data_IF_837745308281
#
_entry.id   IF_837745308281
#
_cell.length_a   1.000
_cell.length_b   1.000
_cell.length_c   1.000
_cell.angle_alpha   90.00
_cell.angle_beta   90.00
_cell.angle_gamma   90.00
#
_symmetry.space_group_name_H-M   'P 1'
#
loop_
_entity.id
_entity.type
_entity.pdbx_description
1 polymer ?
#
# COMPACT_ATOMS: atom_id res chain seq x y z
N UNK A 1 2.15 11.06 -26.15
CA UNK A 1 3.01 10.61 -25.08
C UNK A 1 3.65 11.82 -24.39
N UNK A 2 3.84 12.20 -22.93
CA UNK A 2 3.82 13.16 -22.51
C UNK A 2 5.82 13.35 -22.84
N UNK A 3 6.32 14.90 -22.93
CA UNK A 3 7.46 15.19 -23.16
C UNK A 3 7.93 15.30 -21.94
N UNK A 4 6.99 16.05 -20.74
CA UNK A 4 7.48 16.09 -19.41
C UNK A 4 7.11 15.52 -18.39
N UNK A 5 7.20 15.25 -16.75
CA UNK A 5 6.75 14.81 -15.98
C UNK A 5 7.54 15.42 -14.77
N UNK A 6 6.47 15.84 -14.15
CA UNK A 6 6.89 16.07 -12.95
C UNK A 6 6.76 15.05 -11.86
N UNK A 7 7.29 14.90 -10.58
CA UNK A 7 7.36 13.93 -9.57
C UNK A 7 6.98 14.61 -8.82
N UNK A 8 5.85 14.38 -8.05
CA UNK A 8 5.27 15.10 -6.97
C UNK A 8 5.49 14.36 -5.91
N UNK A 9 6.64 14.05 -5.56
CA UNK A 9 6.92 12.89 -4.22
C UNK A 9 8.43 12.98 -4.51
N UNK A 10 9.36 11.85 -2.86
CA UNK A 10 10.47 11.93 -2.65
C UNK A 10 10.43 10.51 -2.68
N UNK A 11 12.16 10.53 -2.13
CA UNK A 11 12.52 9.10 -2.23
C UNK A 11 12.62 7.86 -3.25
N UNK A 12 12.67 6.87 -2.67
CA UNK A 12 12.99 6.23 -3.69
C UNK A 12 11.97 5.98 -4.72
N UNK A 13 10.62 6.08 -4.49
CA UNK A 13 9.04 6.17 -5.46
C UNK A 13 10.00 7.18 -6.69
N UNK A 14 9.98 8.15 -6.23
CA UNK A 14 10.64 9.53 -7.08
C UNK A 14 11.26 8.99 -7.92
N UNK A 15 12.45 8.42 -7.44
CA UNK A 15 13.81 7.76 -8.35
C UNK A 15 13.10 6.82 -9.04
N UNK A 16 12.44 5.79 -8.61
CA UNK A 16 11.91 4.57 -9.83
C UNK A 16 10.98 5.25 -10.40
N UNK A 17 10.43 6.39 -10.37
CA UNK A 17 9.26 7.24 -11.17
C UNK A 17 10.67 7.83 -12.26
N UNK A 18 11.58 8.60 -11.94
CA UNK A 18 12.52 9.15 -13.04
C UNK A 18 13.10 8.11 -13.74
N UNK A 19 13.61 6.99 -13.31
CA UNK A 19 13.80 5.83 -14.09
C UNK A 19 13.55 5.55 -15.22
N UNK A 20 11.91 5.03 -15.06
CA UNK A 20 11.05 4.74 -16.05
C UNK A 20 11.12 6.32 -16.92
N UNK A 21 10.86 7.37 -16.61
CA UNK A 21 10.68 8.47 -17.44
C UNK A 21 11.82 8.06 -18.52
N UNK A 22 13.24 8.32 -18.07
CA UNK A 22 14.16 8.23 -18.61
C UNK A 22 14.44 7.13 -19.53
N UNK A 23 13.93 5.73 -19.37
CA UNK A 23 13.49 4.95 -20.33
C UNK A 23 12.87 4.73 -21.63
N UNK A 24 11.70 5.69 -21.12
CA UNK A 24 10.74 6.17 -22.10
C UNK A 24 10.97 7.08 -22.81
N UNK A 25 12.57 8.44 -23.17
CA UNK A 25 12.68 9.30 -23.27
C UNK A 25 12.11 10.31 -23.15
N UNK A 26 11.43 10.33 -22.04
CA UNK A 26 10.54 11.58 -21.50
C UNK A 26 11.26 12.56 -20.00
N UNK A 27 11.54 13.64 -20.13
CA UNK A 27 12.18 14.51 -19.46
C UNK A 27 11.23 14.79 -18.11
N UNK A 28 12.19 14.62 -16.53
CA UNK A 28 11.79 14.83 -15.54
C UNK A 28 11.99 16.06 -14.48
N UNK A 29 10.98 16.19 -14.02
CA UNK A 29 11.19 17.16 -13.11
C UNK A 29 11.41 16.88 -11.35
N UNK A 30 11.86 17.06 -10.72
CA UNK A 30 11.91 16.30 -9.52
C UNK A 30 11.62 18.07 -8.76
N UNK A 31 10.45 17.89 -7.72
CA UNK A 31 10.25 18.61 -7.11
C UNK A 31 11.19 17.74 -5.70
N UNK A 32 11.55 19.11 -4.33
CA UNK A 32 11.95 18.67 -3.37
C UNK A 32 12.04 19.78 -1.95
N UNK A 33 11.63 19.47 -0.69
CA UNK A 33 11.69 20.40 0.26
C UNK A 33 13.38 20.87 0.33
N UNK A 34 13.85 21.56 1.31
CA UNK A 34 15.19 22.17 1.70
C UNK A 34 15.72 20.85 2.34
N UNK A 35 15.37 19.82 3.12
CA UNK A 35 15.69 18.52 4.12
C UNK A 35 16.12 17.70 2.29
N UNK A 36 16.06 17.98 1.36
CA UNK A 36 15.73 16.48 0.54
C UNK A 36 16.66 17.43 -0.76
N UNK A 37 17.50 18.38 -0.46
CA UNK A 37 18.36 18.72 -1.20
C UNK A 37 19.57 17.89 -2.57
N UNK A 38 19.75 17.46 -1.30
CA UNK A 38 20.73 16.08 -1.51
C UNK A 38 20.66 14.82 -1.95
N UNK A 39 19.36 14.30 -1.77
CA UNK A 39 18.64 13.31 -2.41
C UNK A 39 18.85 12.51 -3.92
N UNK A 40 18.82 11.67 -4.21
CA UNK A 40 19.33 10.97 -5.23
C UNK A 40 18.39 11.49 -6.41
N UNK A 41 17.33 11.69 -6.11
CA UNK A 41 15.45 11.91 -6.97
C UNK A 41 15.96 13.39 -7.53
N UNK A 42 16.69 14.50 -6.78
CA UNK A 42 16.85 15.69 -7.47
C UNK A 42 18.09 15.47 -8.27
N UNK A 43 19.22 14.51 -7.48
CA UNK A 43 20.50 14.76 -8.75
C UNK A 43 20.49 14.01 -10.12
N UNK A 44 19.28 13.00 -9.93
CA UNK A 44 18.88 12.35 -11.62
C UNK A 44 18.06 12.54 -12.29
N UNK A 45 16.85 13.83 -11.79
CA UNK A 45 16.13 14.14 -12.75
C UNK A 45 16.62 15.31 -13.92
N UNK A 46 16.41 15.90 -14.38
CA UNK A 46 16.50 16.50 -15.68
C UNK A 46 16.24 18.08 -15.26
N UNK A 47 15.39 18.51 -14.51
CA UNK A 47 15.43 19.43 -13.61
C UNK A 47 14.84 19.20 -12.10
N UNK A 48 14.84 20.31 -11.34
CA UNK A 48 14.95 20.25 -9.63
C UNK A 48 14.32 21.57 -9.45
N UNK A 49 12.72 21.53 -8.51
CA UNK A 49 12.41 22.83 -7.86
C UNK A 49 12.36 22.33 -6.38
N UNK A 50 12.05 22.96 -5.59
CA UNK A 50 12.36 23.52 -4.30
C UNK A 50 11.20 23.85 -3.80
N UNK A 51 10.10 23.33 -3.07
CA UNK A 51 9.12 23.10 -3.42
C UNK A 51 8.43 24.07 -1.74
N UNK A 52 9.73 23.87 -1.07
CA UNK A 52 9.64 24.74 0.68
C UNK A 52 10.67 24.30 1.60
N UNK A 53 9.64 24.57 2.87
CA UNK A 53 11.10 24.03 4.14
C UNK A 53 10.20 22.44 4.20
N UNK A 54 11.09 21.42 5.00
CA UNK A 54 11.15 20.46 5.51
C UNK A 54 9.77 19.56 6.09
N UNK A 55 8.69 20.77 6.43
CA UNK A 55 7.25 20.17 7.22
C UNK A 55 6.80 19.59 5.53
N UNK A 56 5.94 18.56 5.38
CA UNK A 56 4.93 17.84 4.38
C UNK A 56 4.23 18.71 4.14
N UNK A 57 3.43 19.38 5.20
CA UNK A 57 2.49 20.42 4.95
C UNK A 57 2.91 21.69 4.31
N UNK A 58 4.13 21.93 4.47
CA UNK A 58 4.49 23.50 3.63
C UNK A 58 5.64 23.25 2.50
N UNK A 59 5.42 21.98 2.11
CA UNK A 59 6.37 21.30 0.73
C UNK A 59 5.49 20.13 0.43
N UNK A 60 5.57 18.88 0.02
CA UNK A 60 4.90 17.81 -0.67
C UNK A 60 3.56 18.12 -0.71
N UNK A 61 2.70 18.45 0.27
CA UNK A 61 1.56 18.47 0.65
C UNK A 61 1.20 19.91 0.07
N UNK A 62 1.86 20.69 -0.43
CA UNK A 62 1.45 21.91 -0.88
C UNK A 62 1.19 22.14 -2.22
N UNK A 63 -0.12 21.95 -2.42
CA UNK A 63 -0.69 21.95 -3.61
C UNK A 63 -0.58 23.19 -4.87
N UNK A 64 -0.30 24.72 -4.01
CA UNK A 64 0.15 25.68 -5.00
C UNK A 64 1.49 25.56 -5.32
N UNK A 65 2.29 25.20 -4.42
CA UNK A 65 3.91 25.11 -5.25
C UNK A 65 4.12 24.11 -5.77
N UNK A 66 3.60 22.71 -5.84
CA UNK A 66 3.42 21.90 -6.61
C UNK A 66 3.39 22.27 -7.89
N UNK A 67 1.87 22.98 -8.52
CA UNK A 67 1.40 23.27 -9.40
C UNK A 67 2.08 24.47 -10.29
N UNK A 68 2.62 25.51 -9.39
CA UNK A 68 3.66 26.45 -10.00
C UNK A 68 4.98 26.15 -10.59
N UNK A 69 5.30 24.89 -9.70
CA UNK A 69 6.74 24.19 -9.94
C UNK A 69 6.80 23.46 -11.50
N UNK A 70 5.11 23.01 -12.04
CA UNK A 70 4.72 22.22 -13.02
C UNK A 70 4.46 23.30 -13.99
N UNK A 71 4.18 24.55 -13.96
CA UNK A 71 3.71 25.74 -14.68
C UNK A 71 4.96 26.08 -15.16
N UNK A 72 6.07 26.49 -14.42
CA UNK A 72 7.50 27.00 -14.21
C UNK A 72 8.21 25.89 -15.14
N UNK A 73 8.32 25.41 -15.32
CA UNK A 73 8.79 23.98 -15.93
C UNK A 73 8.06 23.06 -17.24
N UNK A 74 7.01 24.13 -17.42
CA UNK A 74 5.86 23.56 -18.60
C UNK A 74 6.26 21.57 -18.30
N UNK A 75 5.60 21.33 -17.38
CA UNK A 75 5.22 19.92 -16.99
C UNK A 75 4.12 19.28 -17.59
N UNK A 76 4.36 18.54 -18.90
CA UNK A 76 2.81 17.96 -19.34
C UNK A 76 1.90 17.38 -18.60
N UNK A 77 2.40 16.53 -17.56
CA UNK A 77 2.07 15.67 -16.35
C UNK A 77 2.54 15.60 -14.84
N UNK A 78 1.70 15.16 -14.04
CA UNK A 78 2.48 14.75 -12.62
C UNK A 78 1.85 13.45 -12.09
N UNK A 79 3.26 12.93 -11.97
CA UNK A 79 3.23 11.70 -11.40
C UNK A 79 3.19 11.39 -9.65
N UNK A 80 2.49 11.44 -9.20
CA UNK A 80 2.36 11.54 -7.56
C UNK A 80 3.01 10.45 -6.76
N UNK A 81 3.35 9.75 -7.23
CA UNK A 81 3.85 7.93 -6.45
C UNK A 81 2.91 7.70 -5.79
N UNK A 82 3.28 7.58 -4.76
CA UNK A 82 1.73 6.90 -3.21
C UNK A 82 2.27 7.69 -2.52
N UNK A 83 1.24 7.63 -1.31
CA UNK A 83 1.57 8.80 -0.24
C UNK A 83 1.07 10.58 -0.73
N UNK A 84 1.53 11.16 0.34
CA UNK A 84 1.30 12.45 0.24
C UNK A 84 0.03 12.91 -0.37
N UNK A 85 0.11 13.46 -1.88
CA UNK A 85 -1.02 14.09 -2.33
C UNK A 85 -1.46 12.69 -3.44
N UNK A 86 -1.12 11.49 -3.62
CA UNK A 86 -1.64 10.98 -4.45
C UNK A 86 -2.83 10.14 -4.46
N UNK A 87 -3.33 10.12 -3.16
CA UNK A 87 -5.02 10.09 -3.30
C UNK A 87 -5.67 11.45 -2.81
N UNK A 88 -5.38 12.08 -3.16
CA UNK A 88 -5.91 13.84 -3.00
C UNK A 88 -6.38 14.43 -3.91
N UNK A 89 -8.41 14.09 -4.25
CA UNK A 89 -9.03 14.47 -5.03
C UNK A 89 -9.12 15.84 -5.48
N UNK A 90 -8.92 16.88 -4.55
CA UNK A 90 -8.90 17.82 -5.21
C UNK A 90 -7.71 18.62 -6.33
N UNK A 91 -6.20 17.50 -5.21
CA UNK A 91 -5.15 18.01 -6.58
C UNK A 91 -5.34 17.55 -7.80
N UNK A 92 -6.42 16.25 -7.96
CA UNK A 92 -6.42 15.47 -9.46
C UNK A 92 -6.94 16.40 -10.01
N UNK A 93 -8.29 16.87 -9.31
CA UNK A 93 -8.76 18.12 -9.55
C UNK A 93 -8.21 19.20 -10.14
N UNK A 94 -7.18 19.96 -9.54
CA UNK A 94 -7.07 21.15 -9.75
C UNK A 94 -5.79 21.19 -10.75
N UNK A 95 -4.96 19.82 -11.16
CA UNK A 95 -4.15 19.27 -11.99
C UNK A 95 -5.14 19.29 -13.48
N UNK A 96 -6.26 18.67 -13.85
CA UNK A 96 -7.37 19.27 -14.92
C UNK A 96 -7.67 20.25 -15.25
N UNK A 97 -8.16 21.18 -14.09
CA UNK A 97 -8.09 22.42 -14.50
C UNK A 97 -6.78 24.02 -14.88
N UNK A 98 -5.90 23.45 -15.05
CA UNK A 98 -4.39 23.42 -14.77
C UNK A 98 -4.45 23.17 -16.27
N UNK A 99 -5.07 21.70 -16.96
CA UNK A 99 -4.31 20.94 -18.31
C UNK A 99 -3.08 20.56 -17.69
N UNK A 100 -2.62 19.81 -16.16
CA UNK A 100 -1.72 19.07 -16.31
C UNK A 100 -2.32 17.55 -15.97
N UNK A 101 -1.94 17.02 -16.73
CA UNK A 101 -2.30 14.96 -16.34
C UNK A 101 -2.09 14.87 -15.34
N UNK A 102 -2.82 14.03 -14.37
CA UNK A 102 -2.86 13.67 -13.18
C UNK A 102 -2.57 12.07 -13.50
N UNK A 103 -1.29 12.00 -13.33
CA UNK A 103 -0.87 10.08 -13.99
C UNK A 103 -1.51 9.30 -12.79
N UNK A 104 -2.96 8.93 -12.59
CA UNK A 104 -3.55 8.09 -11.48
C UNK A 104 -4.88 8.04 -12.08
N UNK A 105 -5.84 8.01 -10.63
CA UNK A 105 -7.26 8.31 -10.60
C UNK A 105 -7.68 9.82 -10.98
N UNK A 106 -9.15 9.48 -11.34
CA UNK A 106 -9.46 10.76 -11.27
C UNK A 106 -9.89 11.41 -9.84
N UNK A 107 -10.57 12.53 -9.47
CA UNK A 107 -11.02 13.15 -8.74
C UNK A 107 -12.24 12.27 -8.13
N UNK A 108 -13.33 11.58 -9.17
CA UNK A 108 -14.52 11.50 -8.64
C UNK A 108 -14.22 9.81 -8.49
N UNK A 109 -13.55 9.36 -8.98
CA UNK A 109 -12.65 7.66 -8.62
C UNK A 109 -12.11 7.80 -6.99
N UNK A 110 -11.05 8.57 -7.03
CA UNK A 110 -10.44 8.76 -5.62
C UNK A 110 -11.60 9.10 -4.34
N UNK A 111 -12.43 10.05 -4.69
CA UNK A 111 -13.95 10.35 -3.85
C UNK A 111 -14.85 8.92 -3.39
N UNK A 112 -14.33 8.22 -4.61
CA UNK A 112 -15.97 7.31 -4.83
C UNK A 112 -14.98 5.78 -3.52
N UNK A 113 -13.59 5.49 -3.79
CA UNK A 113 -12.97 4.89 -3.14
C UNK A 113 -12.36 5.22 -1.86
N UNK A 114 -12.46 6.64 -1.43
CA UNK A 114 -11.68 6.87 -0.22
C UNK A 114 -12.60 7.31 1.12
N UNK A 115 -14.18 7.21 0.58
CA UNK A 115 -14.80 6.65 1.70
C UNK A 115 -15.50 5.47 2.14
N UNK A 116 -15.31 4.61 3.05
CA UNK A 116 -15.11 3.55 3.00
C UNK A 116 -16.92 3.11 3.09
N UNK A 117 -17.54 3.83 3.33
CA UNK A 117 -18.60 3.32 3.74
C UNK A 117 -19.48 3.42 1.66
N UNK A 118 -19.15 4.22 1.22
CA UNK A 118 -19.27 4.43 -0.06
C UNK A 118 -18.95 3.58 -1.05
N UNK A 119 -17.80 2.92 -0.37
CA UNK A 119 -16.61 1.88 -1.25
C UNK A 119 -17.25 0.87 -1.16
N UNK A 120 -17.46 -0.01 0.25
CA UNK A 120 -18.14 -0.99 0.48
C UNK A 120 -19.81 -1.53 -0.07
N UNK A 121 -20.53 -0.12 -0.15
CA UNK A 121 -21.28 0.07 -1.16
C UNK A 121 -21.53 -0.12 -2.45
N UNK A 122 -20.25 0.41 -2.94
CA UNK A 122 -20.70 0.25 -4.67
C UNK A 122 -19.49 -1.33 -4.69
N UNK A 123 -18.99 -1.84 -4.23
CA UNK A 123 -18.64 -2.84 -3.76
C UNK A 123 -19.35 -3.85 -3.85
N UNK A 124 -20.26 -3.81 -2.69
CA UNK A 124 -21.76 -4.93 -3.37
C UNK A 124 -21.78 -5.26 -3.77
N UNK A 125 -22.67 -3.77 -4.23
CA UNK A 125 -23.04 -3.66 -5.82
C UNK A 125 -22.71 -4.22 -6.93
N UNK A 126 -21.59 -3.83 -7.32
CA UNK A 126 -20.70 -4.69 -8.06
C UNK A 126 -20.50 -6.48 -8.16
N UNK A 127 -21.19 -6.69 -6.74
CA UNK A 127 -20.90 -8.48 -6.73
C UNK A 127 -19.87 -8.58 -5.92
N UNK A 128 -19.43 -7.64 -5.73
CA UNK A 128 -17.64 -8.44 -4.78
C UNK A 128 -17.92 -8.66 -3.11
N UNK A 129 -17.41 -9.60 -2.83
CA UNK A 129 -17.75 -10.20 -1.73
C UNK A 129 -17.42 -8.93 -0.63
N UNK A 130 -18.07 -8.46 0.55
CA UNK A 130 -17.79 -7.40 1.45
C UNK A 130 -17.87 -8.47 2.74
N UNK A 131 -17.18 -7.48 4.38
CA UNK A 131 -17.75 -8.45 5.26
C UNK A 131 -19.00 -8.41 5.77
N UNK A 132 -19.89 -9.64 5.90
CA UNK A 132 -21.23 -9.27 6.55
C UNK A 132 -21.38 -8.69 7.62
N UNK A 133 -22.64 -7.74 7.58
CA UNK A 133 -22.86 -7.03 8.39
C UNK A 133 -24.07 -6.31 8.51
N UNK A 134 -24.59 -5.53 10.08
CA UNK A 134 -25.25 -4.17 9.43
C UNK A 134 -25.50 -3.33 8.44
N UNK A 135 -26.97 -3.17 8.17
CA UNK A 135 -26.99 -1.99 6.97
C UNK A 135 -27.12 -0.89 7.79
N UNK A 136 -26.43 -0.27 7.83
CA UNK A 136 -26.48 1.13 8.31
C UNK A 136 -26.49 0.35 9.76
N UNK A 137 -26.98 1.60 10.82
CA UNK A 137 -26.62 1.77 12.36
C UNK A 137 -27.48 1.00 12.92
N UNK A 138 -27.10 0.02 14.23
CA UNK A 138 -27.81 -0.43 14.91
C UNK A 138 -28.78 0.19 15.63
N UNK A 139 -29.77 0.21 15.83
CA UNK A 139 -30.83 1.29 16.63
C UNK A 139 -31.21 0.30 18.06
N UNK A 140 -30.72 -0.83 18.45
CA UNK A 140 -30.87 -2.16 19.54
C UNK A 140 -30.26 -2.98 19.21
N UNK A 141 -29.76 -3.56 20.78
CA UNK A 141 -28.94 -4.77 21.53
C UNK A 141 -29.47 -5.82 20.78
N UNK A 142 -30.74 -5.92 20.58
CA UNK A 142 -31.94 -7.18 20.01
C UNK A 142 -31.33 -7.05 18.89
N UNK A 143 -31.71 -6.12 17.79
CA UNK A 143 -31.33 -6.18 16.61
C UNK A 143 -29.98 -6.49 16.50
N UNK A 144 -28.78 -6.13 17.32
CA UNK A 144 -27.59 -6.26 16.51
C UNK A 144 -27.50 -8.07 16.82
N UNK A 145 -28.15 -8.47 18.59
CA UNK A 145 -27.80 -9.90 18.22
C UNK A 145 -28.62 -10.50 16.60
N UNK A 146 -29.74 -10.45 16.58
CA UNK A 146 -30.38 -11.08 15.67
C UNK A 146 -29.89 -10.92 14.45
N UNK A 147 -28.99 -10.14 13.81
CA UNK A 147 -28.31 -10.02 12.75
C UNK A 147 -26.79 -10.65 13.18
N UNK A 148 -26.15 -10.86 14.18
CA UNK A 148 -25.34 -11.82 14.87
C UNK A 148 -25.22 -13.19 14.50
N UNK A 149 -26.38 -13.53 14.92
CA UNK A 149 -27.07 -15.05 14.87
C UNK A 149 -27.36 -15.64 13.63
N UNK A 150 -27.68 -14.63 12.65
CA UNK A 150 -27.74 -14.46 11.02
C UNK A 150 -26.11 -14.54 10.42
N UNK A 151 -25.58 -13.62 10.62
CA UNK A 151 -23.91 -14.06 10.32
C UNK A 151 -23.13 -14.73 10.87
N UNK A 152 -23.38 -15.19 11.75
CA UNK A 152 -22.56 -16.22 12.42
C UNK A 152 -21.68 -15.39 13.63
N UNK A 153 -21.38 -15.78 15.03
CA UNK A 153 -20.21 -15.38 15.54
C UNK A 153 -19.42 -16.16 15.27
N UNK A 154 -17.89 -15.19 15.77
CA UNK A 154 -17.50 -13.92 16.43
C UNK A 154 -17.93 -12.93 15.57
N UNK A 155 -18.49 -12.03 15.92
CA UNK A 155 -18.72 -10.29 15.24
C UNK A 155 -18.14 -9.33 16.03
N UNK A 156 -17.94 -8.19 15.17
CA UNK A 156 -17.24 -7.20 15.95
C UNK A 156 -18.50 -5.47 16.01
N UNK A 157 -18.40 -5.08 17.13
CA UNK A 157 -19.44 -4.28 17.42
C UNK A 157 -18.14 -3.37 16.50
N UNK A 158 -18.70 -2.24 16.34
CA UNK A 158 -17.59 -0.78 15.90
C UNK A 158 -18.90 0.66 16.05
N UNK A 159 -17.67 1.37 16.66
CA UNK A 159 -18.55 2.98 16.43
C UNK A 159 -17.99 3.62 14.91
N UNK A 160 -18.97 4.45 14.79
CA UNK A 160 -18.97 5.53 13.24
C UNK A 160 -18.06 6.04 13.41
N UNK A 161 -17.65 6.55 14.63
CA UNK A 161 -16.85 7.42 15.02
C UNK A 161 -15.09 6.98 15.92
N UNK A 162 -14.51 5.49 14.91
CA UNK A 162 -13.51 5.11 15.66
C UNK A 162 -12.20 5.02 15.04
N UNK A 163 -11.55 5.04 15.73
CA UNK A 163 -9.89 5.38 15.36
C UNK A 163 -9.01 4.91 15.90
N UNK A 164 -8.29 4.35 15.62
CA UNK A 164 -7.21 3.35 16.67
C UNK A 164 -7.44 2.39 17.32
N UNK A 165 -8.39 1.59 17.14
CA UNK A 165 -9.01 0.27 17.51
C UNK A 165 -10.12 1.00 18.46
N UNK A 166 -9.86 2.65 19.42
CA UNK A 166 -10.68 2.47 20.00
C UNK A 166 -12.47 2.21 19.07
N UNK A 167 -13.76 2.24 20.22
CA UNK A 167 -15.16 1.76 20.52
C UNK A 167 -15.20 0.60 19.13
N UNK A 168 -14.29 -0.26 19.34
CA UNK A 168 -14.20 -1.05 19.05
C UNK A 168 -14.65 -2.50 20.11
N UNK A 169 -15.58 -3.82 19.86
CA UNK A 169 -15.42 -4.86 20.83
C UNK A 169 -15.84 -6.13 20.02
N UNK A 170 -15.50 -7.04 20.05
CA UNK A 170 -15.57 -8.38 19.61
C UNK A 170 -16.18 -9.09 20.67
N UNK A 171 -17.18 -9.96 20.05
CA UNK A 171 -18.18 -10.70 20.53
C UNK A 171 -18.18 -11.86 20.31
N UNK A 172 -18.35 -12.63 21.03
CA UNK A 172 -18.11 -14.58 20.63
C UNK A 172 -19.06 -14.71 20.85
N UNK A 173 -20.12 -14.67 21.23
CA UNK A 173 -21.86 -15.18 21.86
C UNK A 173 -22.45 -13.84 22.03
N UNK A 174 -23.82 -14.44 22.53
CA UNK A 174 -25.06 -13.79 22.89
C UNK A 174 -25.32 -13.08 23.74
N UNK A 175 -24.58 -13.30 25.37
CA UNK A 175 -24.78 -12.85 26.68
C UNK A 175 -23.51 -12.26 27.05
N UNK A 176 -22.39 -11.74 25.73
CA UNK A 176 -21.70 -10.65 25.75
C UNK A 176 -21.86 -9.68 25.00
N UNK A 177 -23.25 -9.70 24.35
CA UNK A 177 -23.31 -8.32 23.31
C UNK A 177 -23.48 -7.15 24.15
N UNK A 178 -24.61 -7.22 25.10
CA UNK A 178 -24.88 -6.04 25.55
C UNK A 178 -24.17 -5.09 26.65
N UNK A 179 -23.34 -6.08 27.28
CA UNK A 179 -21.78 -5.70 27.55
C UNK A 179 -20.82 -4.85 27.30
N UNK A 180 -20.47 -5.36 25.24
CA UNK A 180 -19.91 -5.21 24.65
C UNK A 180 -20.19 -3.92 23.93
N UNK A 181 -21.72 -3.77 23.75
CA UNK A 181 -22.56 -2.52 23.12
C UNK A 181 -22.50 -1.08 24.23
N UNK A 182 -22.17 -1.40 25.58
CA UNK A 182 -22.55 -0.57 26.16
C UNK A 182 -21.27 0.21 26.82
N UNK A 183 -20.78 -0.59 26.50
CA UNK A 183 -18.54 -0.33 26.56
C UNK A 183 -18.46 0.33 25.50
N UNK A 184 -18.60 -0.21 24.05
CA UNK A 184 -18.02 0.62 23.43
C UNK A 184 -18.91 2.07 22.82
N UNK A 185 -20.16 1.98 23.21
CA UNK A 185 -20.51 3.38 23.27
C UNK A 185 -20.21 4.49 23.77
N UNK A 186 -19.90 3.93 25.37
CA UNK A 186 -19.62 4.58 26.60
C UNK A 186 -18.02 5.28 26.23
N UNK A 187 -17.69 4.89 25.50
CA UNK A 187 -15.81 4.99 24.91
C UNK A 187 -15.81 6.23 23.59
N UNK A 188 -16.80 5.43 22.83
CA UNK A 188 -16.89 6.61 21.20
C UNK A 188 -17.48 7.47 22.15
N UNK A 189 -18.53 7.78 22.75
CA UNK A 189 -19.35 9.15 23.08
C UNK A 189 -18.12 9.99 23.80
N UNK A 190 -17.85 9.34 25.18
CA UNK A 190 -16.57 10.42 25.69
C UNK A 190 -15.74 10.36 24.57
N UNK A 191 -14.94 9.50 23.98
CA UNK A 191 -13.89 10.09 22.87
C UNK A 191 -13.92 11.03 21.41
N UNK A 192 -15.40 10.70 21.35
CA UNK A 192 -15.65 11.49 19.77
C UNK A 192 -17.06 12.02 19.96
N UNK A 193 -17.87 11.95 20.79
CA UNK A 193 -19.02 12.88 21.00
C UNK A 193 -20.68 12.48 20.28
N UNK A 194 -20.18 11.28 19.36
CA UNK A 194 -20.88 10.39 18.66
C UNK A 194 -20.76 8.91 19.13
N UNK A 195 -21.70 7.98 19.41
CA UNK A 195 -22.46 6.41 20.11
C UNK A 195 -22.83 6.08 18.79
N UNK A 196 -23.28 6.23 17.73
CA UNK A 196 -23.47 5.55 16.51
C UNK A 196 -22.72 4.09 16.03
N UNK A 197 -23.08 2.77 16.21
CA UNK A 197 -22.67 1.50 16.00
C UNK A 197 -23.04 0.96 14.86
N UNK A 198 -22.03 -0.45 14.31
CA UNK A 198 -22.92 -0.80 13.45
C UNK A 198 -21.52 -2.26 13.94
N UNK A 199 -22.18 -3.38 13.02
CA UNK A 199 -21.76 -4.80 13.65
C UNK A 199 -21.50 -5.34 12.20
N UNK A 200 -20.20 -6.29 12.15
CA UNK A 200 -19.44 -6.97 11.28
C UNK A 200 -18.98 -8.09 11.93
N UNK A 201 -19.05 -9.23 10.80
CA UNK A 201 -18.50 -10.17 11.11
C UNK A 201 -17.46 -10.22 11.21
N UNK A 202 -16.58 -11.03 12.57
CA UNK A 202 -15.05 -11.05 12.85
C UNK A 202 -14.53 -11.88 11.93
N UNK A 203 -13.38 -11.34 11.36
CA UNK A 203 -12.60 -12.51 10.13
C UNK A 203 -11.43 -12.81 11.66
N UNK A 204 -11.71 -13.74 12.02
CA UNK A 204 -10.93 -14.50 12.61
C UNK A 204 -9.23 -14.74 11.84
N UNK A 205 -8.27 -14.20 12.40
CA UNK A 205 -6.59 -14.65 11.53
C UNK A 205 -6.50 -14.71 10.12
N UNK A 206 -7.29 -13.37 9.54
CA UNK A 206 -7.29 -13.33 8.21
C UNK A 206 -6.00 -13.34 7.72
N UNK A 207 -5.74 -13.58 6.00
CA UNK A 207 -4.64 -13.02 5.56
C UNK A 207 -5.22 -11.67 4.79
N UNK A 208 -3.99 -10.88 4.85
CA UNK A 208 -4.45 -9.93 4.08
C UNK A 208 -3.89 -9.81 2.30
N UNK A 209 -4.55 -10.00 1.29
CA UNK A 209 -4.35 -10.54 0.29
C UNK A 209 -4.81 -9.50 -0.55
N UNK A 210 -3.94 -8.97 -1.45
CA UNK A 210 -4.57 -8.16 -2.38
C UNK A 210 -3.92 -8.49 -4.25
N UNK A 211 -5.35 -7.13 -4.61
CA UNK A 211 -4.99 -7.86 -6.20
C UNK A 211 -4.58 -6.51 -6.65
N UNK A 212 -3.56 -6.85 -7.66
CA UNK A 212 -2.86 -5.27 -8.35
C UNK A 212 -4.02 -5.52 -9.37
N UNK A 213 -4.68 -4.34 -9.89
CA UNK A 213 -5.70 -4.06 -10.96
C UNK A 213 -4.85 -2.40 -12.40
N UNK A 214 -5.40 -2.72 -13.13
CA UNK A 214 -5.15 -1.76 -14.26
C UNK A 214 -6.17 -1.61 -14.83
N UNK A 215 -6.66 -0.36 -14.95
CA UNK A 215 -7.72 0.02 -15.95
C UNK A 215 -7.33 1.33 -17.10
N UNK A 216 -7.82 1.24 -18.06
CA UNK A 216 -7.52 2.20 -19.53
C UNK A 216 -8.98 3.53 -19.18
N UNK A 217 -8.76 4.38 -20.17
CA UNK A 217 -9.63 5.19 -20.36
C UNK A 217 -10.69 4.61 -21.32
N UNK A 218 -10.69 3.60 -21.64
CA UNK A 218 -11.37 2.84 -22.56
C UNK A 218 -12.42 1.84 -22.02
N UNK A 219 -12.45 1.82 -20.20
CA UNK A 219 -12.80 0.91 -19.78
C UNK A 219 -12.64 -0.70 -19.80
N UNK A 220 -11.23 -0.34 -20.57
CA UNK A 220 -10.61 -2.02 -19.76
C UNK A 220 -10.31 -2.30 -18.47
N UNK A 221 -10.47 -3.27 -18.28
CA UNK A 221 -9.68 -3.46 -16.96
C UNK A 221 -9.07 -4.92 -16.71
N UNK A 222 -7.52 -5.50 -16.11
CA UNK A 222 -6.84 -6.40 -16.27
C UNK A 222 -6.57 -6.17 -14.50
N UNK A 223 -6.60 -7.99 -13.92
CA UNK A 223 -5.83 -7.79 -12.96
C UNK A 223 -4.07 -8.41 -12.92
N UNK A 224 -3.28 -7.98 -12.46
CA UNK A 224 -1.77 -8.46 -12.21
C UNK A 224 -1.48 -9.19 -11.65
N UNK A 225 -2.32 -10.15 -10.71
CA UNK A 225 -2.37 -11.30 -9.96
C UNK A 225 -2.07 -10.75 -8.53
N UNK A 226 -1.98 -11.57 -7.41
CA UNK A 226 -1.81 -11.07 -5.99
C UNK A 226 -0.21 -10.94 -5.33
N UNK A 227 -0.31 -10.07 -4.20
CA UNK A 227 0.34 -10.15 -3.13
C UNK A 227 -0.24 -10.35 -1.88
N UNK A 228 0.78 -11.00 -1.17
CA UNK A 228 0.25 -11.32 0.20
C UNK A 228 0.90 -10.61 1.21
N UNK A 229 0.55 -9.67 2.05
CA UNK A 229 1.30 -8.60 2.59
C UNK A 229 0.33 -8.37 4.33
N UNK A 230 0.30 -10.08 4.72
CA UNK A 230 0.13 -10.57 5.96
C UNK A 230 0.82 -9.91 6.97
N UNK A 231 2.39 -10.04 6.91
CA UNK A 231 3.60 -9.88 7.76
C UNK A 231 3.25 -8.03 8.07
N UNK A 232 2.89 -7.73 8.82
CA UNK A 232 2.23 -6.53 9.21
C UNK A 232 2.74 -5.96 10.87
N UNK A 233 3.19 -4.92 11.30
CA UNK A 233 3.41 -4.09 12.55
C UNK A 233 2.30 -3.10 12.56
N UNK A 234 1.86 -3.10 13.06
CA UNK A 234 0.64 -2.41 13.51
C UNK A 234 -0.06 -1.56 12.44
N UNK A 235 -0.83 -2.11 11.57
CA UNK A 235 -0.92 -2.27 10.16
C UNK A 235 0.04 -1.73 8.95
N UNK A 236 1.07 -1.47 9.88
CA UNK A 236 2.37 -1.20 8.27
C UNK A 236 2.85 -2.72 7.98
N UNK A 237 2.66 -2.60 6.60
CA UNK A 237 3.33 -4.04 6.11
C UNK A 237 4.93 -3.80 6.19
N UNK A 238 5.53 -4.92 6.23
CA UNK A 238 6.77 -5.11 6.66
C UNK A 238 7.64 -6.13 5.97
N UNK A 239 6.77 -6.94 5.57
CA UNK A 239 7.53 -8.10 4.07
C UNK A 239 6.13 -8.22 3.19
N UNK A 240 6.22 -8.16 1.90
CA UNK A 240 5.29 -8.48 0.99
C UNK A 240 5.97 -9.89 0.08
N UNK A 241 5.18 -10.42 -0.60
CA UNK A 241 5.56 -11.80 -1.70
C UNK A 241 4.14 -11.98 -2.26
N UNK A 242 4.73 -12.68 -3.53
CA UNK A 242 3.87 -13.08 -4.70
C UNK A 242 4.26 -14.10 -5.32
N UNK A 243 3.76 -14.96 -5.83
CA UNK A 243 2.58 -15.39 -5.12
C UNK A 243 2.05 -15.29 -3.46
N UNK A 244 1.30 -15.40 -3.38
CA UNK A 244 0.63 -15.52 -1.53
C UNK A 244 1.16 -17.27 -2.00
N UNK A 245 1.71 -17.93 -0.39
CA UNK A 245 1.69 -19.33 -0.26
C UNK A 245 0.27 -19.85 -0.16
N UNK A 246 -0.59 -19.15 0.29
CA UNK A 246 -2.38 -19.53 0.56
C UNK A 246 -3.23 -19.48 -0.40
N UNK A 247 -2.62 -18.96 -1.45
CA UNK A 247 -3.02 -18.84 -2.72
C UNK A 247 -3.32 -20.26 -3.24
N UNK A 248 -4.96 -20.64 -4.00
CA UNK A 248 -4.75 -21.43 -5.26
C UNK A 248 -5.50 -21.26 -6.39
N UNK A 249 -5.28 -21.31 -7.22
CA UNK A 249 -5.37 -21.11 -8.54
C UNK A 249 -7.13 -21.03 -8.72
N UNK A 250 -7.57 -21.45 -7.98
CA UNK A 250 -9.29 -21.05 -8.72
C UNK A 250 -9.55 -19.46 -7.09
N UNK A 251 -8.65 -19.68 -6.09
CA UNK A 251 -9.12 -18.34 -5.31
C UNK A 251 -8.29 -17.30 -6.22
N UNK A 252 -7.63 -17.13 -6.61
CA UNK A 252 -6.75 -16.22 -7.77
C UNK A 252 -7.91 -15.90 -8.51
N UNK A 253 -8.22 -16.97 -9.41
CA UNK A 253 -9.24 -16.97 -10.68
C UNK A 253 -10.27 -15.65 -9.75
N UNK A 254 -11.08 -16.09 -8.64
CA UNK A 254 -12.37 -15.49 -8.26
C UNK A 254 -11.97 -14.42 -7.44
N UNK A 255 -10.87 -14.11 -6.96
CA UNK A 255 -10.57 -12.60 -6.86
C UNK A 255 -10.04 -11.80 -7.56
N UNK A 256 -9.11 -12.04 -8.37
CA UNK A 256 -9.05 -11.46 -9.95
C UNK A 256 -10.42 -11.04 -10.25
N UNK A 257 -11.35 -11.88 -10.77
CA UNK A 257 -12.71 -11.43 -11.32
C UNK A 257 -13.66 -10.67 -10.43
N UNK A 258 -13.50 -10.36 -8.86
CA UNK A 258 -13.94 -9.94 -8.23
C UNK A 258 -13.28 -8.55 -8.18
N UNK A 259 -11.73 -8.42 -8.09
CA UNK A 259 -11.17 -7.41 -8.48
C UNK A 259 -11.55 -5.65 -9.45
N UNK A 260 -11.45 -6.62 -10.60
CA UNK A 260 -12.03 -6.54 -12.05
C UNK A 260 -13.46 -5.92 -11.82
N UNK A 261 -14.51 -6.36 -10.90
CA UNK A 261 -15.86 -5.92 -11.38
C UNK A 261 -16.03 -5.00 -10.30
N UNK A 262 -14.99 -4.84 -8.94
CA UNK A 262 -15.20 -3.64 -8.47
C UNK A 262 -14.57 -1.85 -9.29
N UNK A 263 -13.08 -2.57 -10.11
CA UNK A 263 -12.97 -1.31 -10.68
C UNK A 263 -13.57 -0.95 -11.97
N UNK A 264 -14.36 -2.08 -12.63
CA UNK A 264 -14.85 -1.53 -13.54
C UNK A 264 -16.28 -0.90 -13.36
N UNK A 265 -16.99 -1.28 -11.83
CA UNK A 265 -17.97 -0.39 -11.35
C UNK A 265 -17.66 0.93 -11.57
N UNK A 266 -16.16 1.44 -10.88
CA UNK A 266 -15.92 2.82 -10.39
C UNK A 266 -15.41 3.37 -11.74
N UNK A 267 -14.84 2.84 -13.27
CA UNK A 267 -14.52 3.58 -14.37
C UNK A 267 -12.87 3.43 -14.37
N UNK A 268 -12.58 2.73 -13.48
CA UNK A 268 -11.14 2.93 -12.63
C UNK A 268 -10.13 2.83 -14.22
N UNK A 269 -9.32 3.93 -14.10
CA UNK A 269 -7.90 4.56 -14.39
C UNK A 269 -6.58 4.27 -13.73
N UNK A 270 -6.04 3.79 -14.64
CA UNK A 270 -4.43 3.77 -13.78
C UNK A 270 -4.05 2.74 -13.14
N UNK A 271 -3.14 2.83 -12.63
CA UNK A 271 -2.70 1.39 -11.36
C UNK A 271 -3.97 1.48 -10.23
N UNK A 272 -4.15 0.78 -9.25
CA UNK A 272 -4.88 0.60 -8.30
C UNK A 272 -4.79 -1.03 -7.70
N UNK A 273 -5.07 -1.15 -6.54
CA UNK A 273 -5.52 -2.42 -5.73
C UNK A 273 -6.40 -2.59 -4.73
N UNK A 274 -6.81 -3.71 -5.10
CA UNK A 274 -8.51 -4.18 -4.23
C UNK A 274 -7.32 -5.42 -3.00
N UNK A 275 -8.03 -4.64 -2.30
CA UNK A 275 -7.44 -5.12 -0.89
C UNK A 275 -8.75 -5.82 -0.42
N UNK A 276 -8.21 -7.40 0.25
CA UNK A 276 -8.66 -8.14 0.64
C UNK A 276 -8.53 -8.85 1.96
N UNK A 277 -9.80 -9.36 2.70
CA UNK A 277 -9.22 -10.21 4.46
C UNK A 277 -9.33 -11.57 3.34
N UNK A 278 -8.91 -12.57 3.91
CA UNK A 278 -8.59 -13.58 3.43
C UNK A 278 -8.72 -14.82 4.78
N UNK A 279 -9.97 -15.39 4.91
CA UNK A 279 -10.35 -16.36 6.59
C UNK A 279 -9.50 -17.61 5.90
N UNK A 280 -9.47 -18.44 6.83
CA UNK A 280 -8.47 -19.79 6.97
C UNK A 280 -9.13 -20.88 5.86
N UNK A 281 -11.11 -20.58 5.57
CA UNK A 281 -11.67 -21.78 5.02
C UNK A 281 -11.33 -21.03 3.30
N UNK A 282 -10.81 -19.79 3.04
CA UNK A 282 -10.47 -19.47 1.62
C UNK A 282 -11.62 -18.33 0.97
N UNK A 283 -12.73 -17.86 2.20
CA UNK A 283 -13.90 -17.05 1.75
C UNK A 283 -12.52 -16.10 2.08
N UNK A 284 -12.71 -14.83 0.57
CA UNK A 284 -12.64 -13.43 0.77
C UNK A 284 -13.63 -12.19 0.71
N UNK A 285 -13.24 -11.10 1.39
CA UNK A 285 -13.81 -10.04 1.82
C UNK A 285 -12.82 -8.55 1.34
N UNK A 286 -13.85 -7.81 0.94
CA UNK A 286 -13.36 -6.61 0.29
C UNK A 286 -12.78 -5.50 1.79
N UNK A 287 -11.73 -5.41 1.70
CA UNK A 287 -11.35 -4.69 2.62
C UNK A 287 -11.33 -2.87 2.24
N UNK A 288 -10.81 -2.41 1.13
CA UNK A 288 -10.49 -0.86 0.90
C UNK A 288 -9.83 -0.94 -0.55
N UNK A 289 -9.95 -0.02 -1.88
CA UNK A 289 -9.57 0.13 -2.35
C UNK A 289 -8.67 1.30 -2.56
N UNK A 290 -6.71 0.98 -2.70
CA UNK A 290 -6.13 2.18 -2.94
C UNK A 290 -6.05 2.36 -4.39
N UNK A 291 -6.29 3.70 -5.03
CA UNK A 291 -6.15 4.48 -6.00
C UNK A 291 -5.02 4.80 -6.76
N UNK A 292 -3.92 4.13 -6.42
CA UNK A 292 -2.59 4.45 -6.64
C UNK A 292 -1.86 3.18 -6.68
N UNK A 293 -0.36 3.67 -7.06
CA UNK A 293 0.82 2.86 -7.19
C UNK A 293 0.83 2.25 -5.79
N UNK A 294 1.50 1.23 -4.96
CA UNK A 294 1.43 1.08 -3.78
C UNK A 294 3.21 0.83 -3.35
N UNK A 295 3.75 0.55 -2.46
CA UNK A 295 5.27 0.01 -2.33
C UNK A 295 5.75 -1.15 -2.38
N UNK A 296 4.99 -1.79 -2.27
CA UNK A 296 5.11 -3.29 -3.02
C UNK A 296 4.79 -4.01 -4.69
N UNK A 297 4.57 -2.62 -5.20
CA UNK A 297 4.36 -3.04 -6.27
C UNK A 297 5.80 -3.96 -7.06
N UNK A 298 6.79 -3.54 -6.57
CA UNK A 298 8.04 -4.61 -7.55
C UNK A 298 7.89 -5.79 -6.91
N UNK A 299 7.01 -6.09 -6.15
CA UNK A 299 6.81 -8.20 -6.36
C UNK A 299 6.32 -8.67 -7.45
N UNK A 300 5.12 -7.61 -7.72
CA UNK A 300 4.25 -8.13 -9.00
C UNK A 300 5.07 -7.97 -9.96
N UNK A 301 5.89 -6.97 -10.22
CA UNK A 301 6.57 -6.48 -11.51
C UNK A 301 7.05 -7.73 -11.18
N UNK A 302 8.41 -8.38 -10.82
CA UNK A 302 9.18 -9.23 -10.88
C UNK A 302 8.54 -10.59 -11.44
N UNK A 303 7.14 -11.13 -10.48
CA UNK A 303 6.83 -12.22 -10.86
C UNK A 303 6.30 -12.82 -12.42
N UNK A 304 5.49 -11.15 -12.43
CA UNK A 304 5.02 -11.62 -13.81
C UNK A 304 6.02 -10.53 -15.02
N UNK A 305 7.01 -10.18 -15.05
CA UNK A 305 7.47 -9.33 -15.64
C UNK A 305 7.31 -7.75 -16.39
N UNK A 306 6.68 -7.17 -15.66
CA UNK A 306 6.16 -5.93 -15.99
C UNK A 306 6.44 -4.98 -15.52
N UNK A 307 6.64 -3.66 -16.31
CA UNK A 307 6.98 -2.51 -15.56
C UNK A 307 5.70 -1.76 -15.44
N UNK A 308 4.89 -1.68 -14.29
CA UNK A 308 3.95 -1.06 -13.58
C UNK A 308 3.61 0.74 -14.02
N UNK A 309 5.18 1.11 -13.49
CA UNK A 309 5.08 2.39 -13.58
C UNK A 309 5.15 3.08 -15.06
N UNK A 310 5.46 2.16 -16.10
CA UNK A 310 5.56 2.49 -17.60
C UNK A 310 4.06 2.05 -17.92
N UNK A 311 3.42 1.10 -17.05
CA UNK A 311 2.00 0.88 -17.56
C UNK A 311 1.19 2.21 -17.38
N UNK A 312 1.09 2.84 -15.82
CA UNK A 312 0.42 4.03 -15.54
C UNK A 312 0.79 5.12 -16.67
N UNK A 313 2.07 5.33 -16.73
CA UNK A 313 2.41 6.50 -17.62
C UNK A 313 1.92 6.53 -19.15
N UNK A 314 1.66 4.97 -19.78
CA UNK A 314 0.93 4.75 -21.04
C UNK A 314 -0.19 5.13 -20.57
N UNK A 315 -0.86 4.93 -19.98
CA UNK A 315 -2.46 4.65 -19.90
C UNK A 315 -2.82 6.03 -19.67
N UNK A 316 -2.29 7.01 -18.81
CA UNK A 316 -2.24 8.02 -18.89
C UNK A 316 -2.25 9.43 -19.73
N UNK A 317 -1.26 8.56 -20.81
CA UNK A 317 -1.08 9.13 -22.14
C UNK A 317 -1.94 8.50 -22.94
N UNK A 318 -3.47 7.77 -22.63
CA UNK A 318 -4.45 7.44 -23.40
C UNK A 318 -3.88 6.63 -24.44
N UNK A 319 -2.79 5.33 -24.04
CA UNK A 319 -2.89 4.01 -24.69
C UNK A 319 -3.48 2.79 -24.00
N UNK A 320 -4.26 2.60 -24.85
CA UNK A 320 -4.95 1.68 -24.23
C UNK A 320 -3.89 -0.08 -23.58
N UNK A 321 -4.09 -0.63 -22.54
CA UNK A 321 -4.02 -1.32 -21.87
C UNK A 321 -3.91 -2.80 -23.11
N UNK A 322 -3.39 -3.95 -22.68
CA UNK A 322 -3.72 -5.17 -23.42
C UNK A 322 -5.14 -5.58 -23.04
N UNK A 323 -5.50 -5.83 -21.73
CA UNK A 323 -6.95 -6.56 -21.18
C UNK A 323 -6.71 -7.87 -20.97
N UNK A 324 -5.01 -8.35 -20.93
CA UNK A 324 -4.84 -9.75 -20.60
C UNK A 324 -4.73 -9.83 -19.14
N UNK A 325 -4.91 -10.65 -18.24
CA UNK A 325 -4.88 -10.84 -16.94
C UNK A 325 -3.34 -11.54 -17.10
N UNK A 326 -2.80 -11.89 -16.25
CA UNK A 326 -1.76 -12.17 -15.72
C UNK A 326 -1.34 -12.92 -14.51
N UNK A 327 -0.80 -14.08 -14.40
CA UNK A 327 -0.67 -14.90 -13.56
C UNK A 327 1.24 -15.02 -13.31
N UNK A 328 1.49 -15.40 -11.96
CA UNK A 328 3.04 -15.68 -11.67
C UNK A 328 3.65 -16.44 -11.98
N UNK A 329 4.82 -16.08 -12.88
CA UNK A 329 5.63 -17.34 -13.15
C UNK A 329 6.67 -17.61 -12.12
N UNK A 330 6.87 -16.71 -11.77
CA UNK A 330 8.21 -16.85 -10.54
C UNK A 330 7.47 -16.57 -9.22
N UNK A 331 8.42 -16.50 -7.83
CA UNK A 331 8.10 -16.12 -6.33
C UNK A 331 8.99 -15.10 -6.28
N UNK A 332 8.43 -13.76 -5.78
CA UNK A 332 9.12 -12.99 -5.58
C UNK A 332 8.62 -12.56 -3.84
N UNK A 333 9.82 -12.22 -3.01
CA UNK A 333 9.72 -11.81 -1.95
C UNK A 333 9.96 -9.80 -1.73
N UNK A 334 9.64 -9.34 -1.02
CA UNK A 334 9.91 -7.57 -0.52
C UNK A 334 10.35 -7.79 1.03
N UNK A 335 11.17 -6.93 1.49
CA UNK A 335 11.48 -6.52 2.95
C UNK A 335 11.75 -5.44 2.66
N UNK A 336 10.94 -4.12 3.09
CA UNK A 336 11.19 -2.74 3.84
C UNK A 336 11.88 -2.62 4.42
N UNK A 337 12.88 -2.08 4.21
CA UNK A 337 14.28 -1.37 4.96
C UNK A 337 14.05 -0.08 5.90
N UNK A 338 13.90 -0.37 6.49
CA UNK A 338 13.29 1.29 7.57
C UNK A 338 14.53 1.42 8.19
N UNK A 339 14.86 2.53 8.32
CA UNK A 339 15.75 3.32 9.21
C UNK A 339 15.21 3.36 11.03
N UNK A 340 14.99 2.00 11.44
CA UNK A 340 14.49 2.18 13.09
C UNK A 340 15.03 1.02 13.84
N UNK A 341 15.37 1.46 15.14
CA UNK A 341 15.97 0.12 15.63
C UNK A 341 14.57 -1.25 16.42
N UNK A 342 14.57 -2.31 15.49
CA UNK A 342 13.70 -3.45 15.71
C UNK A 342 13.64 -4.32 17.15
N UNK A 343 14.76 -3.75 17.79
CA UNK A 343 14.63 -4.28 19.03
C UNK A 343 14.36 -3.16 20.04
N UNK A 344 14.45 -1.98 19.53
CA UNK A 344 14.13 -1.05 20.85
C UNK A 344 12.35 -0.40 19.97
N UNK A 345 11.55 -1.54 20.08
CA UNK A 345 9.91 -1.42 19.50
C UNK A 345 9.69 -0.49 18.65
N UNK A 346 10.99 -0.55 17.52
CA UNK A 346 10.93 0.26 16.09
C UNK A 346 10.86 1.72 16.33
N UNK A 347 12.19 2.18 17.36
CA UNK A 347 12.08 3.46 17.21
C UNK A 347 13.07 4.15 16.33
N UNK A 348 12.38 5.27 15.44
CA UNK A 348 12.91 6.02 14.43
C UNK A 348 14.75 6.07 14.71
N UNK A 349 15.64 5.87 13.81
CA UNK A 349 17.24 6.32 13.61
C UNK A 349 17.26 6.92 12.97
N UNK A 350 17.02 8.16 12.65
CA UNK A 350 17.51 9.19 11.25
C UNK A 350 18.85 9.53 12.25
N UNK A 351 19.55 9.68 10.89
CA UNK A 351 21.47 9.81 11.23
C UNK A 351 22.06 10.09 9.39
N UNK A 352 23.06 10.03 9.87
CA UNK A 352 23.85 9.77 8.61
C UNK A 352 24.45 8.69 8.19
N UNK A 353 24.22 8.22 6.87
CA UNK A 353 25.08 6.87 6.56
C UNK A 353 26.09 6.91 6.44
N UNK A 354 27.04 6.15 7.34
CA UNK A 354 28.63 6.38 6.95
C UNK A 354 28.99 5.65 6.39
N UNK A 355 28.31 4.45 6.15
CA UNK A 355 28.66 3.52 5.02
C UNK A 355 27.55 2.65 4.36
N UNK A 356 27.55 2.54 3.07
CA UNK A 356 26.78 1.93 2.31
C UNK A 356 26.91 0.93 1.41
N UNK A 357 26.71 -0.52 1.45
CA UNK A 357 26.77 -1.44 0.75
C UNK A 357 25.59 -2.36 0.39
N UNK A 358 25.03 -1.73 -0.82
CA UNK A 358 24.07 -2.88 -1.62
C UNK A 358 24.50 -4.13 -1.82
N UNK A 359 23.24 -5.20 -1.56
CA UNK A 359 23.61 -6.12 -2.13
C UNK A 359 23.65 -6.54 -3.94
N UNK A 360 23.83 -7.36 -4.48
CA UNK A 360 23.69 -7.73 -5.78
C UNK A 360 23.52 -9.40 -6.05
N UNK A 361 23.79 -9.32 -7.21
CA UNK A 361 23.63 -10.84 -7.82
C UNK A 361 22.55 -11.02 -8.09
N UNK A 362 22.46 -12.53 -9.13
CA UNK A 362 20.92 -12.73 -9.65
C UNK A 362 19.33 -12.55 -8.68
N UNK A 363 18.85 -12.49 -9.49
CA UNK A 363 17.28 -12.26 -8.44
C UNK A 363 17.39 -11.43 -7.65
N UNK A 364 18.09 -10.38 -7.24
CA UNK A 364 18.06 -9.28 -6.18
C UNK A 364 18.15 -7.59 -7.37
N UNK A 365 16.68 -7.43 -6.52
CA UNK A 365 16.63 -5.73 -6.80
C UNK A 365 16.97 -4.66 -5.73
N UNK A 366 17.23 -3.53 -5.43
CA UNK A 366 17.51 -3.22 -4.76
C UNK A 366 16.34 -1.23 -5.53
N UNK A 367 15.40 -1.25 -4.59
CA UNK A 367 14.59 0.39 -4.78
C UNK A 367 15.72 1.02 -3.37
N UNK A 368 16.20 1.61 -3.83
CA UNK A 368 16.42 2.84 -2.38
C UNK A 368 16.88 4.18 -2.84
N UNK A 369 17.09 5.48 -2.15
CA UNK A 369 17.50 6.41 -2.54
C UNK A 369 18.35 7.07 -1.78
N UNK A 370 18.97 6.55 -0.84
CA UNK A 370 20.02 6.36 0.27
C UNK A 370 21.28 5.73 -0.41
N UNK A 371 22.47 6.38 0.14
CA UNK A 371 24.04 5.99 -0.08
C UNK A 371 24.74 6.68 1.43
N UNK A 372 26.31 6.80 0.67
CA UNK A 372 27.08 6.69 1.56
C UNK A 372 27.38 8.28 1.90
N UNK A 373 27.09 8.62 3.17
CA UNK A 373 27.23 10.55 3.75
C UNK A 373 25.69 11.10 3.48
N UNK A 374 24.90 10.02 2.83
CA UNK A 374 23.78 10.81 2.81
C UNK A 374 22.53 10.95 4.32
N UNK A 375 22.38 11.87 4.76
CA UNK A 375 21.66 12.48 6.16
C UNK A 375 20.11 12.22 6.46
N UNK A 376 19.30 11.01 6.81
CA UNK A 376 18.32 10.82 6.62
C UNK A 376 17.56 11.85 7.49
N UNK A 377 16.59 12.93 6.97
CA UNK A 377 15.65 13.57 7.34
C UNK A 377 14.64 12.78 8.76
N UNK A 378 14.40 13.62 9.62
CA UNK A 378 13.41 13.04 10.49
C UNK A 378 11.98 13.30 10.32
N UNK A 379 11.90 13.97 9.58
CA UNK A 379 10.23 14.90 8.99
C UNK A 379 9.88 13.53 8.40
N UNK A 380 10.28 12.76 7.51
CA UNK A 380 9.56 12.03 6.85
C UNK A 380 9.30 10.54 7.23
N UNK A 381 9.02 9.71 6.25
CA UNK A 381 8.76 8.05 6.36
C UNK A 381 10.41 7.40 6.80
N UNK A 382 10.13 6.53 7.69
CA UNK A 382 11.63 5.85 8.01
C UNK A 382 12.39 4.98 6.75
N UNK A 383 11.48 4.71 5.99
CA UNK A 383 11.71 3.45 4.46
C UNK A 383 12.91 4.05 3.74
N UNK A 384 14.39 3.06 3.60
CA UNK A 384 15.45 3.89 3.63
C UNK A 384 15.40 3.17 1.93
N UNK A 385 15.35 1.63 1.93
CA UNK A 385 15.20 0.73 0.98
C UNK A 385 14.24 -0.58 0.61
N UNK A 386 13.93 -1.02 -0.35
CA UNK A 386 13.11 -2.14 -0.16
C UNK A 386 14.25 -3.09 -1.11
N UNK A 387 14.26 -4.35 -0.42
CA UNK A 387 15.09 -5.72 -0.76
C UNK A 387 14.31 -6.10 -1.78
N UNK A 388 14.05 -6.70 -3.05
CA UNK A 388 13.58 -7.42 -3.33
C UNK A 388 14.26 -8.60 -4.19
N UNK A 389 13.70 -9.72 -3.72
CA UNK A 389 14.18 -11.09 -4.35
C UNK A 389 13.48 -11.90 -4.74
N UNK A 390 13.94 -12.30 -5.91
CA UNK A 390 12.69 -13.43 -7.44
C UNK A 390 13.73 -14.28 -7.37
N UNK A 391 12.66 -15.37 -7.59
CA UNK A 391 13.74 -17.16 -8.01
C UNK A 391 12.46 -18.17 -8.83
N UNK A 392 12.45 -19.17 -9.23
CA UNK A 392 11.67 -19.78 -9.67
C UNK A 392 10.40 -20.17 -8.61
N UNK A 393 11.23 -20.63 -7.43
CA UNK A 393 10.24 -21.72 -6.13
C UNK A 393 10.35 -20.21 -4.50
N UNK A 394 9.55 -20.40 -3.96
CA UNK A 394 9.52 -19.62 -2.78
C UNK A 394 10.55 -19.56 -2.19
N UNK A 395 11.40 -21.09 -1.97
CA UNK A 395 12.22 -21.41 -0.94
C UNK A 395 13.52 -21.05 -1.72
N UNK A 396 13.75 -20.88 -3.18
CA UNK A 396 14.85 -20.19 -3.30
C UNK A 396 15.03 -18.27 -3.24
N UNK A 397 13.68 -18.35 -3.33
CA UNK A 397 13.60 -16.66 -2.96
C UNK A 397 13.78 -16.42 -1.78
N UNK A 398 13.34 -16.96 -0.36
CA UNK A 398 13.96 -17.19 0.84
C UNK A 398 15.44 -17.15 0.90
N UNK A 399 15.74 -18.35 0.23
CA UNK A 399 17.55 -18.40 0.48
C UNK A 399 18.22 -16.67 0.13
N UNK A 400 17.40 -16.23 -1.55
CA UNK A 400 18.37 -15.41 -1.96
C UNK A 400 17.92 -13.93 -0.91
N UNK A 401 16.91 -13.81 -0.79
CA UNK A 401 16.41 -12.81 0.52
C UNK A 401 17.88 -12.65 1.93
N UNK A 402 17.79 -13.99 2.21
CA UNK A 402 18.66 -14.18 3.29
C UNK A 402 19.98 -14.13 2.98
N UNK A 403 20.52 -13.92 1.97
CA UNK A 403 21.90 -13.92 1.99
C UNK A 403 21.85 -12.13 1.45
N UNK A 404 20.88 -11.96 0.27
CA UNK A 404 20.86 -10.50 0.27
C UNK A 404 20.99 -9.56 1.07
N UNK A 405 19.72 -9.82 2.24
CA UNK A 405 20.59 -8.97 3.52
C UNK A 405 21.32 -9.18 4.58
N UNK A 406 21.80 -10.44 4.76
CA UNK A 406 23.26 -10.82 5.33
C UNK A 406 24.89 -9.77 4.55
N UNK A 407 24.42 -9.42 3.32
CA UNK A 407 25.41 -9.00 2.13
C UNK A 407 25.56 -7.17 2.22
N UNK A 408 23.64 -6.60 2.59
CA UNK A 408 23.53 -5.14 3.12
C UNK A 408 23.97 -5.02 3.89
N UNK A 409 25.08 -4.09 4.12
CA UNK A 409 26.03 -3.25 4.69
C UNK A 409 25.22 -1.76 5.04
N UNK A 410 25.17 -1.27 6.07
CA UNK A 410 24.06 0.10 6.38
C UNK A 410 24.62 0.55 7.60
N UNK A 411 25.79 1.42 7.90
CA UNK A 411 26.20 1.74 9.23
C UNK A 411 25.57 3.39 9.30
N UNK A 412 26.02 3.74 10.51
CA UNK A 412 25.67 5.26 11.07
C UNK A 412 23.88 5.78 11.55
N UNK A 413 23.53 4.17 11.10
CA UNK A 413 21.96 4.06 11.81
C UNK A 413 21.15 2.85 11.61
N UNK A 414 20.27 2.35 13.08
CA UNK A 414 19.78 1.28 13.08
C UNK A 414 19.07 1.16 12.15
N UNK A 415 18.93 0.05 11.42
CA UNK A 415 17.91 -0.38 10.46
C UNK A 415 16.72 -2.02 10.68
N UNK A 416 15.91 -2.04 9.93
CA UNK A 416 14.95 -3.43 10.09
C UNK A 416 16.01 -4.46 9.58
N UNK A 417 16.95 -4.67 9.06
CA UNK A 417 17.70 -5.92 8.66
C UNK A 417 17.69 -6.82 9.81
N UNK A 418 18.29 -6.73 10.65
CA UNK A 418 18.43 -7.71 11.66
C UNK A 418 16.97 -8.62 12.14
N UNK A 419 15.61 -7.92 12.19
CA UNK A 419 14.69 -8.36 12.30
C UNK A 419 14.29 -9.26 11.08
N UNK A 420 14.49 -8.92 9.53
CA UNK A 420 14.14 -10.11 8.57
C UNK A 420 14.91 -10.57 8.85
N UNK A 421 16.21 -10.98 9.29
CA UNK A 421 16.94 -12.18 9.00
C UNK A 421 16.56 -13.25 10.52
N UNK A 422 16.17 -12.63 10.99
CA UNK A 422 15.43 -13.61 11.56
C UNK A 422 14.18 -13.66 11.67
N UNK A 423 13.15 -12.53 11.03
CA UNK A 423 11.99 -12.98 9.98
C UNK A 423 12.43 -14.56 9.39
N UNK A 424 13.05 -14.52 8.43
CA UNK A 424 13.38 -15.35 7.32
C UNK A 424 13.44 -16.70 8.08
N UNK A 425 14.33 -16.98 9.20
CA UNK A 425 14.39 -18.58 10.04
C UNK A 425 13.38 -18.85 10.85
N UNK A 426 11.97 -18.03 10.69
CA UNK A 426 11.41 -18.43 11.62
C UNK A 426 10.20 -19.68 10.55
N UNK A 427 10.02 -21.05 11.25
CA UNK A 427 9.86 -22.17 10.42
C UNK A 427 8.27 -22.00 10.17
N UNK A 428 7.26 -21.24 10.83
CA UNK A 428 5.74 -20.72 10.80
C UNK A 428 6.14 -19.95 9.10
N UNK A 429 6.70 -18.56 9.25
CA UNK A 429 6.87 -17.94 8.12
C UNK A 429 7.54 -18.78 7.07
N UNK A 430 8.48 -19.76 7.17
CA UNK A 430 9.25 -20.51 6.06
C UNK A 430 8.28 -21.61 5.67
N UNK A 431 7.41 -22.11 6.10
CA UNK A 431 6.33 -22.75 5.85
C UNK A 431 4.86 -22.08 5.60
N UNK A 432 5.17 -20.84 5.25
CA UNK A 432 4.27 -20.32 4.42
C UNK A 432 2.73 -20.01 5.53
N UNK A 433 2.86 -20.31 6.76
CA UNK A 433 1.62 -20.53 7.98
C UNK A 433 1.62 -18.95 8.94
N UNK A 434 1.10 -18.17 8.08
CA UNK A 434 1.12 -17.07 9.20
C UNK A 434 0.01 -16.02 8.62
N UNK A 435 -0.22 -15.17 9.23
CA UNK A 435 -1.88 -14.64 9.58
C UNK A 435 -1.00 -13.05 9.53
N UNK A 436 -2.39 -11.92 9.60
CA UNK A 436 -1.77 -10.93 10.24
C UNK A 436 -1.82 -10.32 11.72
N UNK A 437 -1.78 -12.11 12.23
CA UNK A 437 -1.44 -11.76 13.51
C UNK A 437 -0.09 -12.31 14.32
N UNK A 438 0.54 -12.45 12.79
CA UNK A 438 1.87 -13.16 13.12
C UNK A 438 3.15 -12.43 13.73
N UNK A 439 2.83 -11.37 13.93
CA UNK A 439 3.94 -10.04 14.74
C UNK A 439 3.25 -9.88 16.40
N UNK A 440 2.29 -10.73 16.72
CA UNK A 440 1.96 -10.71 18.08
C UNK A 440 2.53 -11.96 18.82
N UNK A 441 2.67 -13.07 18.18
CA UNK A 441 3.62 -14.25 18.84
C UNK A 441 4.77 -14.68 17.92
N UNK A 442 5.55 -13.68 17.32
CA UNK A 442 7.11 -13.90 16.99
C UNK A 442 7.92 -12.74 17.71
N UNK A 443 8.35 -14.08 18.63
CA UNK A 443 10.03 -14.02 19.23
C UNK A 443 10.60 -13.26 18.48
N UNK A 444 11.38 -12.29 18.70
CA UNK A 444 12.72 -11.99 18.38
C UNK A 444 13.33 -10.74 19.47
N UNK A 445 14.65 -11.54 19.81
CA UNK A 445 15.56 -10.73 20.71
C UNK A 445 16.99 -10.11 19.74
N UNK A 446 17.79 -9.30 20.63
CA UNK A 446 19.14 -9.15 20.08
C UNK A 446 20.18 -10.50 19.84
#
# INVERSE_FOLDING_TARGET
MFKKILIANRGEIALRIIRTCKEMGIKTVAVYSTADRDSLHVRFADEAVCIGPPPSRDSYLNIPNIISAAELTNADAIHPGYGFLSENAKFSAICAEYGIKFIGATADQINSMGDKASAKETMKKAGVPTIPGSEGLLQSVKQGIDIAKKIGYPVILKATASGGGRGMRIVWKDEEFEAAWDSARAESGAAFGNDGMYLEKYVEDPRHIEIQVVGDQYGKVCHLSERDCSIQRRHQKLVEESPSPFMTDKLRKRMGDAAIKGAKAVKYEGAGTVEFLVDKNRNFYFMEMNTRIQVEHPVTEEVINFDLIKEQIKVAAGIPISGKNYEPILHAIECRINAEDPFNNFRPSPGKITNFHSPGGHGVRIDTHVYTGYVIPPNYDSMIAKVICVAQTRDEALSTMERALSEFVIEGVKTTIPFHLKLLQDPNFRAGNFTTKFMETFEYSE
#
